data_IF_473390334276
#
_entry.id   IF_473390334276
#
_cell.length_a   1.000
_cell.length_b   1.000
_cell.length_c   1.000
_cell.angle_alpha   90.00
_cell.angle_beta   90.00
_cell.angle_gamma   90.00
#
_symmetry.space_group_name_H-M   'P 1'
#
loop_
_entity.id
_entity.type
_entity.pdbx_description
1 polymer ?
#
# COMPACT_ATOMS: atom_id res chain seq x y z
N UNK A 1 6.83 22.89 -0.77
CA UNK A 1 6.59 21.67 -1.36
C UNK A 1 5.65 20.64 -1.46
N UNK A 2 4.72 21.45 -2.25
CA UNK A 2 3.23 20.07 -2.08
C UNK A 2 3.61 18.33 -2.33
N UNK A 3 3.22 17.50 -2.03
CA UNK A 3 3.37 15.81 -1.94
C UNK A 3 3.66 15.08 -1.14
N UNK A 4 2.75 15.37 0.09
CA UNK A 4 2.47 14.32 1.20
C UNK A 4 1.65 13.73 1.87
N UNK A 5 0.51 14.25 1.25
CA UNK A 5 -1.01 14.12 1.88
C UNK A 5 -2.34 15.24 1.42
N UNK A 6 -1.68 16.29 -0.13
CA UNK A 6 -2.38 17.12 -0.03
C UNK A 6 -2.84 16.46 -1.75
N UNK A 7 -2.83 15.38 -1.67
CA UNK A 7 -3.40 14.87 -3.24
C UNK A 7 -4.71 13.77 -2.91
N UNK A 8 -4.57 13.41 -1.88
CA UNK A 8 -5.65 12.83 -1.21
C UNK A 8 -6.86 13.83 -1.16
N UNK A 9 -8.29 13.24 -0.93
CA UNK A 9 -9.43 13.99 -1.12
C UNK A 9 -9.67 13.91 0.36
N UNK A 10 -10.31 15.61 0.85
CA UNK A 10 -10.62 16.19 2.16
C UNK A 10 -10.89 14.74 3.29
N UNK A 11 -12.08 14.27 2.78
CA UNK A 11 -12.50 12.85 3.41
C UNK A 11 -11.61 11.69 3.39
N UNK A 12 -10.90 11.81 2.89
CA UNK A 12 -9.48 11.06 2.87
C UNK A 12 -8.40 11.26 4.44
N UNK A 13 -8.29 12.61 3.93
CA UNK A 13 -7.05 13.46 4.66
C UNK A 13 -7.78 13.42 6.00
N UNK A 14 -8.99 13.43 6.28
CA UNK A 14 -9.33 13.28 7.53
C UNK A 14 -9.58 11.84 8.33
N UNK A 15 -10.13 10.99 7.47
CA UNK A 15 -10.13 9.41 7.77
C UNK A 15 -8.85 9.12 8.21
N UNK A 16 -7.33 9.02 7.35
CA UNK A 16 -6.42 8.74 7.81
C UNK A 16 -5.46 9.37 8.63
N UNK A 17 -6.50 10.50 9.28
CA UNK A 17 -5.48 11.72 10.69
C UNK A 17 -6.12 10.51 12.22
N UNK A 18 -7.18 9.62 12.00
CA UNK A 18 -7.29 9.32 13.24
C UNK A 18 -6.63 7.27 12.98
N UNK A 19 -5.76 7.23 12.15
CA UNK A 19 -5.50 5.88 11.45
C UNK A 19 -4.25 5.82 12.69
N UNK A 20 -4.24 5.03 14.11
CA UNK A 20 -3.02 5.33 14.69
C UNK A 20 -2.50 3.27 14.22
N UNK A 21 -2.64 2.72 13.85
CA UNK A 21 -2.39 1.14 13.14
C UNK A 21 -2.85 1.35 11.41
N UNK A 22 -1.47 0.85 10.42
CA UNK A 22 -2.39 0.79 8.91
C UNK A 22 -1.80 0.18 8.81
N UNK A 23 -3.05 -0.79 7.75
CA UNK A 23 -2.55 -1.96 6.95
C UNK A 23 -2.29 -1.09 5.75
N UNK A 24 -1.50 -1.02 4.80
CA UNK A 24 -1.68 -0.29 3.24
C UNK A 24 -1.51 -1.56 2.50
N UNK A 25 -2.06 -0.87 1.09
CA UNK A 25 -1.65 -1.94 -0.02
C UNK A 25 -1.64 -1.10 -1.11
N UNK A 26 -1.48 -1.64 -2.60
CA UNK A 26 -1.91 -0.25 -3.45
C UNK A 26 -1.67 -1.58 -4.77
N UNK A 27 -2.52 -0.74 -5.70
CA UNK A 27 -3.08 -1.02 -6.95
C UNK A 27 -2.77 -0.20 -7.95
N UNK A 28 -1.89 -0.29 -9.15
CA UNK A 28 -1.65 0.62 -10.22
C UNK A 28 -1.40 -0.15 -11.60
N UNK A 29 -1.86 0.59 -12.55
CA UNK A 29 -2.32 0.67 -13.76
C UNK A 29 -3.13 -1.06 -14.22
N UNK A 30 -4.03 -0.94 -12.96
CA UNK A 30 -4.87 -2.18 -13.26
C UNK A 30 -4.06 -3.53 -13.06
N UNK A 31 -3.23 -3.35 -12.65
CA UNK A 31 -1.97 -4.91 -12.81
C UNK A 31 -2.67 -6.05 -11.83
N UNK A 32 -3.49 -5.62 -10.68
CA UNK A 32 -3.49 -6.87 -9.78
C UNK A 32 -5.50 -6.94 -9.12
N UNK A 33 -6.31 -7.62 -9.01
CA UNK A 33 -7.41 -7.61 -8.54
C UNK A 33 -7.41 -7.42 -6.76
N UNK A 34 -8.04 -6.27 -6.14
CA UNK A 34 -7.46 -6.66 -4.80
C UNK A 34 -8.12 -7.52 -4.11
N UNK A 35 -6.98 -8.35 -3.29
CA UNK A 35 -7.18 -9.58 -2.42
C UNK A 35 -7.91 -8.90 -0.93
N UNK A 36 -8.57 -9.68 -0.55
CA UNK A 36 -9.10 -9.28 0.80
C UNK A 36 -8.24 -10.07 2.19
N UNK A 37 -7.94 -8.97 3.01
CA UNK A 37 -7.13 -10.10 4.25
C UNK A 37 -8.36 -10.76 4.78
N UNK A 38 -7.68 -12.09 4.99
CA UNK A 38 -8.46 -13.51 6.21
C UNK A 38 -7.79 -13.51 6.98
N UNK A 39 -8.69 -14.20 8.41
CA UNK A 39 -8.59 -14.19 9.21
C UNK A 39 -8.23 -13.35 10.54
N UNK A 40 -8.69 -11.92 9.99
CA UNK A 40 -8.49 -10.83 10.95
C UNK A 40 -9.61 -10.81 11.79
N UNK A 41 -9.09 -10.36 13.40
CA UNK A 41 -9.90 -10.40 14.65
C UNK A 41 -10.92 -9.24 13.99
N UNK A 42 -11.83 -9.02 15.11
CA UNK A 42 -12.94 -7.90 15.17
C UNK A 42 -12.15 -6.46 15.83
N UNK A 43 -11.44 -7.29 16.79
CA UNK A 43 -10.40 -6.00 17.66
C UNK A 43 -9.58 -5.45 16.39
N UNK A 44 -8.82 -6.04 15.46
CA UNK A 44 -8.15 -5.36 14.58
C UNK A 44 -8.96 -5.03 13.48
N UNK A 45 -9.81 -5.42 13.54
CA UNK A 45 -10.68 -4.70 12.58
C UNK A 45 -11.38 -3.01 12.97
N UNK A 46 -11.40 -3.16 14.05
CA UNK A 46 -11.69 -1.78 14.47
C UNK A 46 -10.19 -0.97 15.26
N UNK A 47 -8.82 -1.66 15.05
CA UNK A 47 -8.00 -0.72 15.36
C UNK A 47 -7.40 -0.40 14.40
N UNK A 48 -7.18 -1.42 13.26
CA UNK A 48 -6.21 -1.06 12.02
C UNK A 48 -7.32 -0.57 11.17
N UNK A 49 -6.23 1.15 10.28
CA UNK A 49 -7.41 1.32 9.02
C UNK A 49 -6.66 0.71 8.07
N UNK A 50 -7.37 -0.31 7.11
CA UNK A 50 -7.12 -1.17 5.92
C UNK A 50 -7.14 0.34 4.69
N UNK A 51 -6.18 0.22 4.19
CA UNK A 51 -5.78 1.50 3.18
C UNK A 51 -5.41 0.78 2.02
N UNK A 52 -5.98 1.03 0.68
CA UNK A 52 -5.55 0.47 -0.60
C UNK A 52 -5.56 1.92 -1.31
N UNK A 53 -4.42 2.26 -1.88
CA UNK A 53 -3.82 3.11 -2.48
C UNK A 53 -4.08 2.74 -3.94
N UNK A 54 -4.70 3.49 -4.63
CA UNK A 54 -4.48 3.43 -6.24
C UNK A 54 -4.87 4.78 -7.43
N UNK A 55 -4.63 4.18 -8.40
CA UNK A 55 -4.69 5.58 -9.55
C UNK A 55 -6.02 5.69 -9.66
N UNK A 56 -6.49 6.52 -10.76
CA UNK A 56 -7.09 6.56 -11.48
C UNK A 56 -8.18 5.56 -12.56
N UNK A 57 -6.85 5.07 -13.01
CA UNK A 57 -7.24 3.79 -14.26
C UNK A 57 -7.34 2.63 -13.50
N UNK A 58 -6.87 2.13 -12.27
CA UNK A 58 -7.11 1.30 -11.67
C UNK A 58 -8.76 1.48 -10.62
N UNK A 59 -8.50 2.68 -10.16
CA UNK A 59 -10.03 2.94 -9.39
C UNK A 59 -11.36 3.02 -10.64
N UNK A 60 -10.71 3.36 -12.08
CA UNK A 60 -12.19 2.60 -12.71
C UNK A 60 -12.04 1.73 -13.20
N UNK A 61 -11.29 0.54 -13.16
CA UNK A 61 -10.85 -0.46 -13.62
C UNK A 61 -11.81 -1.76 -11.83
N UNK A 62 -11.42 -1.20 -10.83
CA UNK A 62 -12.15 -1.66 -10.03
C UNK A 62 -14.15 -1.12 -9.73
N UNK A 63 -14.26 0.09 -10.05
CA UNK A 63 -15.79 0.59 -10.00
C UNK A 63 -16.15 -0.39 -11.30
N UNK A 64 -15.91 -0.70 -12.60
CA UNK A 64 -16.31 -1.45 -13.48
C UNK A 64 -16.76 -3.03 -12.85
N UNK A 65 -15.30 -3.47 -12.26
CA UNK A 65 -15.49 -5.01 -12.17
C UNK A 65 -16.19 -5.35 -10.59
N UNK A 66 -15.74 -4.64 -9.68
CA UNK A 66 -16.16 -5.01 -8.30
C UNK A 66 -17.31 -3.68 -7.60
N UNK A 67 -17.93 -4.47 -6.93
CA UNK A 67 -18.86 -3.49 -5.90
C UNK A 67 -17.79 -2.89 -4.90
N UNK A 68 -18.53 -1.22 -5.54
CA UNK A 68 -17.66 -0.33 -4.31
C UNK A 68 -19.18 0.09 -3.28
N UNK A 69 -18.19 0.26 -2.09
CA UNK A 69 -19.77 0.65 -0.85
C UNK A 69 -19.07 2.05 -0.81
N UNK A 70 -19.53 3.42 -0.46
CA UNK A 70 -19.57 4.57 -0.18
C UNK A 70 -20.29 4.30 1.50
N UNK A 71 -19.60 5.04 2.21
CA UNK A 71 -19.89 5.27 3.70
C UNK A 71 -20.27 6.78 3.48
N UNK A 72 -20.85 7.02 4.44
CA UNK A 72 -21.42 8.33 5.59
C UNK A 72 -21.11 9.24 5.19
N UNK A 73 -19.84 9.16 5.04
CA UNK A 73 -18.35 10.36 4.83
C UNK A 73 -17.86 10.40 3.82
N UNK A 74 -18.16 10.13 3.03
CA UNK A 74 -17.91 10.67 1.03
C UNK A 74 -16.77 9.06 0.81
N UNK A 75 -16.40 8.05 1.89
CA UNK A 75 -15.47 7.07 1.66
C UNK A 75 -15.72 5.56 1.04
N UNK A 76 -14.78 5.77 -0.08
CA UNK A 76 -15.32 4.42 -0.57
C UNK A 76 -14.40 3.30 -0.45
N UNK A 77 -15.05 2.36 -0.45
CA UNK A 77 -14.60 0.85 0.39
C UNK A 77 -15.02 -0.58 -0.85
N UNK A 78 -13.47 -1.06 -0.74
CA UNK A 78 -14.09 -2.73 -1.25
C UNK A 78 -13.50 -3.58 -0.41
N UNK A 79 -14.52 -3.83 0.05
CA UNK A 79 -14.74 -4.63 1.49
C UNK A 79 -14.00 -4.49 2.62
N UNK A 80 -12.95 -4.87 2.98
CA UNK A 80 -12.45 -3.62 4.38
C UNK A 80 -11.59 -2.72 3.71
N UNK A 81 -10.92 -2.59 2.30
CA UNK A 81 -10.04 -1.70 1.88
C UNK A 81 -10.85 -0.73 2.07
N UNK A 82 -10.15 0.70 2.24
CA UNK A 82 -10.56 2.00 1.73
C UNK A 82 -9.50 2.68 0.27
N UNK A 83 -10.24 2.67 -0.07
CA UNK A 83 -9.58 3.41 -0.89
C UNK A 83 -9.17 4.57 -1.19
N UNK A 84 -7.92 5.09 -1.23
CA UNK A 84 -6.86 6.54 -1.45
C UNK A 84 -6.60 6.28 -2.82
N UNK A 85 -7.05 7.61 -3.80
CA UNK A 85 -7.00 7.97 -4.91
C UNK A 85 -5.37 8.42 -4.66
N UNK A 86 -4.79 8.24 -5.47
CA UNK A 86 -3.38 9.08 -5.89
C UNK A 86 -2.96 9.61 -7.26
N UNK A 87 -3.98 10.83 -7.09
CA UNK A 87 -4.08 11.54 -8.52
C UNK A 87 -2.95 12.19 -9.44
N UNK A 88 -1.75 12.39 -8.50
CA UNK A 88 -0.83 12.94 -9.68
C UNK A 88 0.28 11.94 -9.38
N UNK A 89 0.84 11.16 -10.31
CA UNK A 89 2.36 10.09 -9.78
C UNK A 89 3.71 11.21 -10.47
N UNK A 90 4.53 10.84 -10.09
CA UNK A 90 5.39 11.48 -9.93
C UNK A 90 6.25 11.05 -11.39
N UNK A 91 5.79 9.94 -11.75
CA UNK A 91 6.95 9.37 -12.62
C UNK A 91 5.93 8.66 -13.59
N UNK A 92 6.03 8.77 -14.88
CA UNK A 92 5.39 8.34 -16.76
C UNK A 92 5.39 6.47 -16.31
N UNK A 93 6.37 5.97 -15.43
CA UNK A 93 6.16 4.39 -15.66
C UNK A 93 5.16 3.87 -14.06
N UNK A 94 4.25 3.27 -14.58
CA UNK A 94 3.30 2.91 -12.94
C UNK A 94 3.93 1.97 -12.63
N UNK A 95 4.67 1.33 -12.51
CA UNK A 95 5.53 0.77 -11.92
C UNK A 95 6.48 1.07 -10.42
N UNK A 96 6.99 2.65 -11.12
CA UNK A 96 7.81 3.29 -10.09
C UNK A 96 6.52 3.76 -8.93
N UNK A 97 5.55 4.56 -9.96
CA UNK A 97 4.18 4.87 -9.00
C UNK A 97 4.35 4.04 -7.53
N UNK A 98 3.55 2.72 -8.28
CA UNK A 98 3.26 1.67 -7.39
C UNK A 98 4.72 1.60 -6.28
N UNK A 99 5.86 1.71 -6.09
CA UNK A 99 6.38 1.80 -5.05
C UNK A 99 6.94 3.36 -4.45
N UNK A 100 6.02 4.26 -4.44
CA UNK A 100 5.78 5.85 -3.75
C UNK A 100 5.16 5.36 -2.41
N UNK A 101 3.48 4.72 -2.86
CA UNK A 101 3.24 4.40 -1.34
C UNK A 101 3.52 3.63 -0.84
N UNK A 102 4.66 2.55 -0.93
CA UNK A 102 5.42 1.45 -0.34
C UNK A 102 6.44 2.06 0.38
N UNK A 103 7.14 3.02 -0.01
CA UNK A 103 8.46 3.70 0.55
C UNK A 103 7.96 4.96 1.64
N UNK A 104 7.20 5.68 0.91
CA UNK A 104 6.31 7.21 1.35
C UNK A 104 5.36 6.65 2.27
N UNK A 105 4.75 5.47 3.17
CA UNK A 105 3.85 5.10 3.60
C UNK A 105 3.83 6.20 5.18
N UNK A 106 4.85 6.33 5.58
CA UNK A 106 4.97 7.89 6.74
C UNK A 106 4.71 9.31 6.03
N UNK A 107 4.66 9.44 5.15
CA UNK A 107 3.96 10.69 4.53
C UNK A 107 2.91 10.78 4.50
N UNK A 108 1.86 9.79 3.50
CA UNK A 108 0.81 8.87 3.32
C UNK A 108 -0.23 9.25 4.55
N UNK A 109 0.43 8.53 5.55
CA UNK A 109 -0.47 8.25 6.83
C UNK A 109 0.48 8.71 7.59
N UNK A 110 0.65 9.96 7.85
CA UNK A 110 1.64 10.73 8.91
C UNK A 110 1.39 10.75 10.58
N UNK A 111 0.26 10.16 11.47
CA UNK A 111 -0.50 9.86 12.17
C UNK A 111 -0.19 8.51 12.57
N UNK A 112 -0.16 7.07 11.78
CA UNK A 112 0.50 5.96 11.80
C UNK A 112 1.72 5.46 13.15
N UNK A 113 1.79 5.06 13.76
CA UNK A 113 3.02 4.38 15.11
C UNK A 113 3.08 3.37 14.25
N UNK A 114 2.32 2.32 13.52
CA UNK A 114 2.74 1.31 12.92
C UNK A 114 2.08 1.24 11.96
N UNK A 115 2.71 0.49 10.97
CA UNK A 115 1.64 0.57 9.06
C UNK A 115 2.91 -0.79 8.93
N UNK A 116 2.09 -1.57 8.29
CA UNK A 116 2.13 -2.81 7.30
C UNK A 116 1.58 -2.36 5.99
N UNK A 117 2.86 -2.84 5.23
CA UNK A 117 2.74 -2.59 3.64
C UNK A 117 2.85 -3.66 3.16
N UNK A 118 1.33 -4.59 2.54
CA UNK A 118 1.59 -5.58 1.53
C UNK A 118 1.29 -5.46 0.00
N UNK A 119 1.83 -5.89 -0.52
CA UNK A 119 1.90 -5.58 -2.11
C UNK A 119 0.47 -6.48 -2.57
N UNK A 120 0.00 -5.70 -3.69
CA UNK A 120 -1.37 -5.93 -4.23
C UNK A 120 -1.67 -7.37 -4.29
N UNK A 121 -0.58 -8.03 -5.08
CA UNK A 121 -1.04 -9.26 -5.41
C UNK A 121 -1.20 -10.66 -4.18
N UNK A 122 -0.45 -9.93 -2.53
CA UNK A 122 -0.61 -10.53 -1.66
C UNK A 122 -1.78 -10.47 -0.91
N UNK A 123 -2.28 -11.53 -0.54
CA UNK A 123 -3.18 -12.00 1.36
C UNK A 123 -2.98 -11.47 2.53
N UNK A 124 -3.09 -10.76 2.97
CA UNK A 124 -2.86 -11.17 4.51
C UNK A 124 -3.72 -12.12 5.41
N UNK A 125 -2.95 -13.22 5.28
CA UNK A 125 -4.15 -14.13 5.88
C UNK A 125 -3.45 -14.92 7.37
N UNK A 126 -3.13 -13.79 8.40
CA UNK A 126 -2.75 -13.71 9.89
C UNK A 126 -2.84 -12.28 10.14
N UNK A 127 -3.68 -11.83 11.36
CA UNK A 127 -4.02 -10.67 12.44
C UNK A 127 -2.72 -9.87 12.31
N UNK A 128 -2.69 -8.56 11.55
CA UNK A 128 -1.90 -7.74 11.81
C UNK A 128 -1.30 -7.50 13.09
N UNK A 129 -1.84 -7.74 14.28
CA UNK A 129 -1.51 -7.49 15.49
C UNK A 129 -0.54 -8.43 15.78
N UNK A 130 -0.36 -9.34 15.60
CA UNK A 130 0.24 -10.98 15.46
C UNK A 130 2.12 -10.81 14.65
N UNK A 131 1.48 -10.03 13.60
CA UNK A 131 2.71 -9.27 12.67
C UNK A 131 3.34 -7.88 13.86
N UNK A 132 3.25 -7.59 14.51
CA UNK A 132 3.64 -6.82 14.96
C UNK A 132 4.19 -7.00 16.40
N UNK A 133 3.49 -8.26 16.78
CA UNK A 133 3.97 -8.85 18.43
C UNK A 133 4.95 -9.27 18.01
N UNK A 134 4.89 -10.42 17.13
CA UNK A 134 5.99 -11.24 16.47
C UNK A 134 7.28 -10.40 15.80
N UNK A 135 7.12 -9.59 15.36
CA UNK A 135 8.37 -8.88 14.73
C UNK A 135 9.02 -7.61 14.52
N UNK A 136 7.95 -6.82 15.49
CA UNK A 136 8.06 -5.72 16.32
C UNK A 136 8.32 -5.52 18.09
N UNK A 137 7.46 -5.99 18.57
CA UNK A 137 7.37 -5.44 19.77
C UNK A 137 7.90 -7.04 20.72
N UNK A 138 8.29 -7.55 20.51
CA UNK A 138 8.83 -9.13 21.42
C UNK A 138 10.52 -8.90 21.57
N UNK A 139 10.56 -8.07 20.42
CA UNK A 139 12.35 -7.93 20.22
C UNK A 139 13.06 -6.55 20.43
N UNK A 140 11.62 -5.87 20.08
CA UNK A 140 11.80 -4.40 20.08
C UNK A 140 12.69 -3.76 18.90
N UNK A 141 11.93 -4.67 17.73
CA UNK A 141 12.40 -4.10 16.76
C UNK A 141 11.46 -2.66 16.06
N UNK A 142 12.55 -1.77 15.42
CA UNK A 142 11.77 -0.62 14.81
C UNK A 142 11.45 -1.05 12.83
N UNK A 143 11.64 -1.79 12.78
CA UNK A 143 11.03 -2.35 11.41
C UNK A 143 11.72 -3.80 10.91
N UNK A 144 10.77 -4.35 10.13
CA UNK A 144 10.92 -5.45 9.35
C UNK A 144 10.59 -5.80 8.48
N UNK A 145 11.14 -6.69 7.43
CA UNK A 145 10.94 -6.66 5.65
C UNK A 145 11.31 -8.39 5.62
N UNK A 146 10.00 -9.18 5.02
CA UNK A 146 10.56 -10.10 4.22
C UNK A 146 11.35 -10.30 3.17
N UNK A 147 12.44 -11.47 3.86
CA UNK A 147 13.81 -11.88 2.69
C UNK A 147 13.17 -12.09 1.88
N UNK A 148 14.40 -11.83 0.86
CA UNK A 148 13.57 -11.96 -0.55
C UNK A 148 13.99 -13.50 -0.93
N UNK A 149 12.89 -14.06 -1.95
CA UNK A 149 13.32 -15.86 -2.34
C UNK A 149 14.56 -15.94 -2.61
N UNK A 150 15.19 -14.96 -3.16
CA UNK A 150 16.63 -15.64 -4.26
C UNK A 150 17.62 -14.68 -4.20
N UNK A 151 17.16 -13.13 -3.43
CA UNK A 151 18.45 -12.57 -3.31
C UNK A 151 18.88 -11.89 -1.84
N UNK A 152 19.97 -12.74 -1.17
CA UNK A 152 20.19 -12.51 -0.19
C UNK A 152 20.60 -11.09 0.18
N UNK A 153 21.13 -10.37 -0.94
CA UNK A 153 21.97 -8.85 -0.34
C UNK A 153 21.24 -7.96 -1.48
N UNK A 154 21.51 -6.51 -1.45
CA UNK A 154 21.54 -5.66 -2.17
C UNK A 154 22.09 -5.71 -3.74
N UNK A 155 23.16 -6.19 -3.53
CA UNK A 155 24.02 -6.23 -4.89
C UNK A 155 23.25 -7.43 -5.91
N UNK A 156 23.14 -9.09 -4.92
CA UNK A 156 23.15 -9.41 -5.95
C UNK A 156 21.00 -8.75 -6.27
N UNK A 157 20.23 -8.23 -5.80
CA UNK A 157 19.11 -7.86 -6.23
C UNK A 157 19.63 -6.73 -7.60
N UNK A 158 20.67 -6.26 -7.51
CA UNK A 158 20.98 -5.00 -8.40
C UNK A 158 21.49 -5.53 -9.46
N UNK A 159 22.38 -6.59 -9.51
CA UNK A 159 22.27 -7.34 -10.77
C UNK A 159 21.15 -8.07 -11.00
N UNK A 160 20.20 -8.64 -10.68
CA UNK A 160 19.11 -8.89 -11.12
C UNK A 160 18.51 -7.97 -11.59
N UNK A 161 18.23 -6.88 -11.27
CA UNK A 161 17.46 -5.54 -11.83
C UNK A 161 18.47 -5.35 -13.22
N UNK A 162 19.64 -5.44 -13.16
CA UNK A 162 20.20 -5.36 -14.87
C UNK A 162 20.30 -6.27 -15.54
N UNK A 163 20.35 -7.73 -15.67
CA UNK A 163 20.22 -8.39 -16.11
C UNK A 163 18.90 -8.90 -16.68
N UNK A 164 17.74 -8.23 -16.12
CA UNK A 164 16.28 -8.17 -16.18
C UNK A 164 16.11 -6.86 -17.46
N UNK A 165 17.33 -5.97 -17.55
CA UNK A 165 16.95 -4.87 -17.82
C UNK A 165 15.55 -3.70 -17.55
N UNK A 166 15.03 -3.89 -16.11
CA UNK A 166 13.94 -3.63 -15.70
C UNK A 166 13.53 -2.28 -15.86
N UNK A 167 14.76 -1.48 -15.72
CA UNK A 167 14.47 0.05 -15.83
C UNK A 167 15.42 0.60 -17.16
N UNK A 168 15.90 -0.36 -18.11
CA UNK A 168 16.77 -0.03 -19.17
C UNK A 168 15.45 0.69 -20.18
N UNK A 169 15.07 2.76 -19.99
CA UNK A 169 15.12 3.19 -20.96
C UNK A 169 15.94 3.03 -22.69
N UNK A 170 14.88 2.60 -23.87
CA UNK A 170 15.98 3.30 -24.76
C UNK A 170 16.05 4.29 -24.28
N UNK A 171 18.02 4.69 -24.75
CA UNK A 171 18.58 5.94 -24.72
C UNK A 171 17.38 6.66 -26.38
N UNK A 172 16.59 6.82 -26.18
CA UNK A 172 16.47 7.86 -27.93
C UNK A 172 17.78 8.80 -27.91
N UNK A 173 18.89 8.12 -28.32
CA UNK A 173 19.87 9.43 -28.99
C UNK A 173 18.97 10.10 -30.53
#
# INVERSE_FOLDING_TARGET
>A
MRGGGEEMTPEDIEYVKRCTFVVATGIFDAYDAPHQPSNISKRSEELFCFLMVVDEVSLEFIRRNVSIREDSHGGQWVGIWRLILLKHQPYDEPRRNGKVPKILTHRLFPQAQYSIWIDGKMELIVDPLLLLERYLWRDKHTFAIAQHKHHRNVYEEADANKRRKRYARPLDL
#
